data_IF_492958038173
#
_entry.id   IF_492958038173
#
_cell.length_a   1.000
_cell.length_b   1.000
_cell.length_c   1.000
_cell.angle_alpha   90.00
_cell.angle_beta   90.00
_cell.angle_gamma   90.00
#
_symmetry.space_group_name_H-M   'P 1'
#
loop_
_entity.id
_entity.type
_entity.pdbx_description
1 polymer ?
#
# COMPACT_ATOMS: atom_id res chain seq x y z
N UNK A 1 22.65 -7.83 67.02
CA UNK A 1 23.69 -7.07 66.78
C UNK A 1 25.12 -7.12 67.99
N UNK A 2 24.49 -6.43 68.98
CA UNK A 2 25.82 -6.47 69.91
C UNK A 2 26.31 -7.41 71.11
N UNK A 3 25.48 -8.85 70.73
CA UNK A 3 25.61 -9.89 71.59
C UNK A 3 26.31 -10.91 70.77
N UNK A 4 26.61 -10.36 69.28
CA UNK A 4 27.21 -11.50 68.24
C UNK A 4 28.98 -11.05 68.25
N UNK A 5 29.74 -11.73 67.94
CA UNK A 5 30.86 -11.65 67.92
C UNK A 5 31.58 -11.12 66.41
N UNK A 6 31.00 -11.29 65.70
CA UNK A 6 31.42 -10.47 64.57
C UNK A 6 30.59 -10.57 63.19
N UNK A 7 30.22 -9.60 62.54
CA UNK A 7 29.55 -9.29 61.55
C UNK A 7 28.82 -10.47 60.99
N UNK A 8 29.02 -11.51 60.65
CA UNK A 8 28.86 -12.61 59.63
C UNK A 8 27.53 -13.15 60.60
N UNK A 9 27.95 -13.47 61.91
CA UNK A 9 27.46 -14.11 63.07
C UNK A 9 26.02 -13.30 63.34
N UNK A 10 26.07 -11.64 62.98
CA UNK A 10 24.92 -10.73 63.04
C UNK A 10 23.95 -10.59 62.29
N UNK A 11 24.13 -10.93 60.69
CA UNK A 11 23.77 -11.61 59.57
C UNK A 11 22.98 -12.58 59.87
N UNK A 12 23.62 -13.80 60.02
CA UNK A 12 22.92 -15.21 60.21
C UNK A 12 22.30 -15.02 61.48
N UNK A 13 22.13 -14.17 62.53
CA UNK A 13 21.22 -14.65 63.68
C UNK A 13 20.08 -13.61 63.12
N UNK A 14 20.23 -12.53 62.54
CA UNK A 14 19.05 -11.65 61.76
C UNK A 14 18.34 -12.24 60.99
N UNK A 15 18.67 -13.15 59.77
CA UNK A 15 18.16 -13.77 59.03
C UNK A 15 17.52 -14.71 59.54
N UNK A 16 17.81 -15.67 60.30
CA UNK A 16 17.23 -16.78 61.11
C UNK A 16 16.13 -15.94 62.07
N UNK A 17 16.16 -14.90 62.73
CA UNK A 17 15.60 -14.38 63.68
C UNK A 17 14.44 -13.64 62.93
N UNK A 18 13.98 -13.01 62.29
CA UNK A 18 13.27 -11.38 61.52
C UNK A 18 12.97 -12.37 59.84
N UNK A 19 13.21 -14.00 59.69
CA UNK A 19 13.45 -14.03 58.03
C UNK A 19 13.99 -13.19 56.96
N UNK A 20 14.64 -12.28 57.54
CA UNK A 20 15.05 -11.03 56.39
C UNK A 20 15.78 -11.56 55.39
N UNK A 21 15.97 -11.44 54.33
CA UNK A 21 16.92 -11.41 52.87
C UNK A 21 18.55 -10.96 53.73
N UNK A 22 19.52 -12.02 52.94
CA UNK A 22 20.64 -11.64 53.12
C UNK A 22 21.22 -9.58 52.95
N UNK A 23 20.21 -9.48 51.86
CA UNK A 23 20.74 -8.01 51.73
C UNK A 23 19.85 -7.36 52.65
N UNK A 24 18.93 -7.46 52.93
CA UNK A 24 18.28 -6.65 53.94
C UNK A 24 18.84 -6.71 54.93
N UNK A 25 19.57 -8.14 56.07
CA UNK A 25 19.86 -8.23 57.22
C UNK A 25 21.54 -7.34 57.24
N UNK A 26 22.26 -7.27 56.03
CA UNK A 26 23.81 -6.32 55.61
C UNK A 26 23.07 -4.96 55.32
N UNK A 27 22.43 -4.70 55.25
CA UNK A 27 21.81 -3.29 55.30
C UNK A 27 22.09 -2.77 56.99
N UNK A 28 20.94 -3.54 57.33
CA UNK A 28 21.16 -3.46 59.26
C UNK A 28 22.32 -3.51 59.93
N UNK A 29 23.32 -4.50 59.74
CA UNK A 29 24.69 -4.53 59.80
C UNK A 29 25.60 -3.09 59.78
N UNK A 30 25.55 -2.40 58.45
CA UNK A 30 25.96 -1.57 57.99
C UNK A 30 24.95 -0.09 58.03
N UNK A 31 24.26 0.08 58.98
CA UNK A 31 23.37 1.01 59.28
C UNK A 31 24.12 1.76 60.38
N UNK A 32 24.15 3.40 60.40
CA UNK A 32 25.27 4.03 60.78
C UNK A 32 23.74 4.76 62.06
N UNK A 33 24.57 4.83 63.37
CA UNK A 33 24.24 5.19 64.37
C UNK A 33 23.43 6.38 64.16
N UNK A 34 23.41 7.34 63.15
CA UNK A 34 22.64 8.64 62.95
C UNK A 34 21.80 8.60 62.53
N UNK A 35 21.62 7.20 61.27
CA UNK A 35 20.00 6.53 60.94
C UNK A 35 19.21 6.44 62.24
N UNK A 36 19.64 6.18 62.81
CA UNK A 36 18.75 5.34 64.28
C UNK A 36 18.09 6.86 65.08
N UNK A 37 18.36 8.26 64.59
CA UNK A 37 17.92 9.36 65.12
C UNK A 37 16.57 9.37 64.74
N UNK A 38 15.26 9.77 65.43
CA UNK A 38 14.06 10.07 65.69
C UNK A 38 13.18 10.84 63.91
N UNK A 39 14.43 11.80 63.37
CA UNK A 39 14.12 12.51 62.51
C UNK A 39 14.14 11.32 61.38
N UNK A 40 15.23 10.79 61.32
CA UNK A 40 15.61 9.88 60.18
C UNK A 40 15.04 8.81 59.92
N UNK A 41 14.37 8.08 61.36
CA UNK A 41 13.13 6.85 61.39
C UNK A 41 11.62 8.08 61.03
N UNK A 42 11.43 8.92 61.23
CA UNK A 42 10.18 9.60 60.65
C UNK A 42 10.45 9.59 59.01
N UNK A 43 11.50 9.96 58.56
CA UNK A 43 11.51 9.97 56.98
C UNK A 43 11.57 8.69 56.37
N UNK A 44 11.83 7.84 57.14
CA UNK A 44 11.62 6.19 56.45
C UNK A 44 10.67 5.57 56.78
N UNK A 45 9.94 6.29 57.77
CA UNK A 45 8.44 5.58 57.65
C UNK A 45 7.55 6.41 56.69
N UNK A 46 7.75 7.49 56.50
CA UNK A 46 7.09 8.39 55.46
C UNK A 46 7.28 7.80 54.21
N UNK A 47 8.54 7.18 53.47
CA UNK A 47 9.23 6.86 52.31
C UNK A 47 8.27 5.71 52.32
N UNK A 48 8.46 4.89 53.39
CA UNK A 48 7.65 3.48 53.34
C UNK A 48 6.19 3.50 52.87
N UNK A 49 5.35 4.46 53.75
CA UNK A 49 4.26 5.01 53.34
C UNK A 49 3.76 5.10 52.03
N UNK A 50 5.18 5.95 51.23
CA UNK A 50 4.87 6.37 50.07
C UNK A 50 5.02 5.29 49.13
N UNK A 51 5.66 3.94 49.23
CA UNK A 51 6.04 2.96 48.38
C UNK A 51 5.23 2.28 48.42
N UNK A 52 4.20 2.25 49.88
CA UNK A 52 3.02 1.23 49.86
C UNK A 52 1.91 1.66 49.24
N UNK A 53 1.85 2.89 48.95
CA UNK A 53 0.29 3.28 48.53
C UNK A 53 0.77 3.06 47.07
N UNK A 54 2.25 3.63 46.71
CA UNK A 54 2.57 3.06 45.12
C UNK A 54 2.27 1.59 44.63
N UNK A 55 2.66 0.45 45.43
CA UNK A 55 2.62 -0.97 45.11
C UNK A 55 1.01 -0.95 45.41
N UNK A 56 0.29 -0.69 46.29
CA UNK A 56 -1.07 -0.71 46.08
C UNK A 56 -1.82 0.16 45.13
N UNK A 57 -1.28 0.81 44.60
CA UNK A 57 -2.13 1.89 43.45
C UNK A 57 -1.78 0.68 42.34
N UNK A 58 -0.59 0.27 41.59
CA UNK A 58 -0.30 -0.65 40.64
C UNK A 58 -0.73 -1.51 40.69
N UNK A 59 -0.73 -2.34 42.02
CA UNK A 59 -1.52 -3.28 41.82
C UNK A 59 -3.33 -3.18 41.90
N UNK A 60 -3.49 -2.67 42.00
CA UNK A 60 -5.03 -1.92 41.61
C UNK A 60 -5.06 -1.75 39.99
N UNK A 61 -4.05 -1.10 39.14
CA UNK A 61 -4.29 -1.01 37.72
C UNK A 61 -4.05 -2.36 37.18
N UNK A 62 -3.18 -2.92 37.91
CA UNK A 62 -2.94 -5.00 37.31
C UNK A 62 -4.23 -5.47 37.32
N UNK A 63 -4.92 -5.11 38.14
CA UNK A 63 -6.26 -6.00 38.20
C UNK A 63 -7.63 -5.42 37.66
N UNK A 64 -7.54 -4.40 37.08
CA UNK A 64 -8.41 -3.56 36.99
C UNK A 64 -8.09 -3.30 35.29
N UNK A 65 -8.80 -3.64 34.59
CA UNK A 65 -8.55 -3.36 32.98
C UNK A 65 -8.97 -2.11 32.68
N UNK A 66 -9.97 -1.39 33.11
CA UNK A 66 -10.77 -0.16 33.10
C UNK A 66 -9.89 1.17 33.35
N UNK A 67 -9.08 0.32 34.45
CA UNK A 67 -8.19 1.58 35.16
C UNK A 67 -6.94 1.91 34.72
N UNK A 68 -6.75 0.61 33.78
CA UNK A 68 -5.49 0.65 33.71
C UNK A 68 -5.68 1.33 31.78
N UNK A 69 -6.56 1.00 31.70
CA UNK A 69 -6.92 1.82 30.38
C UNK A 69 -7.06 3.39 30.56
N UNK A 70 -7.44 3.80 32.02
CA UNK A 70 -7.45 5.76 32.35
C UNK A 70 -6.29 5.56 32.43
N UNK A 71 -5.48 5.38 33.11
CA UNK A 71 -3.97 5.33 33.03
C UNK A 71 -3.35 5.62 31.67
N UNK A 72 -3.30 4.71 31.04
CA UNK A 72 -3.20 5.10 29.14
C UNK A 72 -3.31 6.19 28.38
N UNK A 73 -4.99 6.76 28.79
CA UNK A 73 -5.14 7.44 28.13
C UNK A 73 -5.20 8.79 28.76
N UNK A 74 -4.98 9.06 29.67
CA UNK A 74 -4.20 10.35 30.71
C UNK A 74 -3.02 10.53 29.90
N UNK A 75 -1.99 9.64 29.73
CA UNK A 75 -0.38 9.42 29.55
C UNK A 75 -0.55 9.85 27.96
N UNK A 76 -1.15 9.67 27.49
CA UNK A 76 -1.60 9.79 25.79
C UNK A 76 -2.18 11.38 25.51
N UNK A 77 -2.93 11.65 26.31
CA UNK A 77 -3.63 13.32 26.55
C UNK A 77 -2.22 13.68 26.93
N UNK A 78 -1.76 13.66 28.22
CA UNK A 78 0.22 14.52 28.07
C UNK A 78 0.68 14.51 27.17
N UNK A 79 0.85 13.32 26.44
CA UNK A 79 1.84 13.65 25.33
C UNK A 79 1.45 14.50 24.42
N UNK A 80 -0.06 14.11 24.02
CA UNK A 80 -0.99 15.07 23.01
C UNK A 80 -0.39 16.60 22.99
N UNK A 81 -1.05 17.08 24.78
CA UNK A 81 -0.89 18.36 25.13
C UNK A 81 0.40 18.83 24.53
N UNK A 82 1.82 18.05 24.81
CA UNK A 82 3.19 18.28 25.02
C UNK A 82 3.46 18.80 23.52
N UNK A 83 2.86 17.60 22.71
CA UNK A 83 3.55 17.56 21.43
C UNK A 83 2.36 17.55 20.57
N UNK A 84 1.72 18.13 20.58
CA UNK A 84 0.57 17.69 19.53
C UNK A 84 0.23 19.04 18.82
N UNK A 85 0.41 18.84 17.30
CA UNK A 85 0.30 20.10 16.37
C UNK A 85 -1.04 20.28 15.66
N UNK A 86 -1.29 21.93 15.71
CA UNK A 86 -2.78 21.76 14.71
C UNK A 86 -2.45 20.70 12.84
N UNK A 87 -3.54 20.40 12.81
CA UNK A 87 -3.81 19.12 11.77
C UNK A 87 -3.02 20.54 10.46
N UNK A 88 -2.30 20.24 9.73
CA UNK A 88 -1.77 21.06 8.64
C UNK A 88 -2.55 20.41 7.17
N UNK A 89 -3.46 19.86 6.77
CA UNK A 89 -4.26 19.19 6.04
C UNK A 89 -5.49 19.81 6.34
N UNK A 90 -6.06 20.47 6.03
CA UNK A 90 -7.63 20.64 5.60
C UNK A 90 -8.40 19.49 5.19
N UNK A 91 -9.82 19.39 6.18
CA UNK A 91 -10.54 18.24 5.95
C UNK A 91 -11.77 19.25 5.10
N UNK A 92 -12.02 18.55 3.92
CA UNK A 92 -13.20 18.80 2.38
C UNK A 92 -13.94 18.27 2.79
N UNK A 93 -15.29 18.03 2.68
CA UNK A 93 -15.95 17.14 2.28
C UNK A 93 -16.19 17.01 0.76
N UNK A 94 -16.07 16.33 0.12
CA UNK A 94 -15.66 15.91 -1.18
C UNK A 94 -17.37 15.71 -1.51
N UNK A 95 -17.64 17.01 -2.86
CA UNK A 95 -18.94 17.17 -3.11
C UNK A 95 -18.83 16.20 -4.54
N UNK A 96 -17.60 15.81 -5.08
CA UNK A 96 -17.80 15.01 -6.46
C UNK A 96 -16.73 13.65 -6.25
N UNK A 97 -16.98 12.76 -7.17
CA UNK A 97 -16.39 11.63 -7.05
C UNK A 97 -15.18 11.93 -7.62
N UNK A 98 -13.72 11.91 -7.14
CA UNK A 98 -12.73 12.06 -7.62
C UNK A 98 -12.53 11.04 -8.52
N UNK A 99 -12.50 11.66 -9.81
CA UNK A 99 -12.16 10.82 -11.05
C UNK A 99 -10.73 10.61 -11.48
N UNK A 100 -9.97 9.58 -11.50
CA UNK A 100 -8.68 9.54 -11.27
C UNK A 100 -8.10 9.71 -13.04
N UNK A 101 -8.65 9.83 -13.75
CA UNK A 101 -8.51 10.91 -14.70
C UNK A 101 -8.38 12.38 -14.63
N UNK A 102 -8.51 13.15 -13.81
CA UNK A 102 -8.31 14.08 -13.12
C UNK A 102 -6.93 14.32 -12.48
N UNK A 103 -6.62 13.32 -12.18
CA UNK A 103 -5.17 13.71 -12.22
C UNK A 103 -3.50 13.54 -13.17
N UNK A 104 -4.34 13.00 -13.85
CA UNK A 104 -3.75 13.07 -15.39
C UNK A 104 -3.71 14.08 -16.28
N UNK A 105 -2.79 14.74 -16.74
CA UNK A 105 -3.19 15.61 -18.50
C UNK A 105 -3.16 14.83 -19.28
N UNK A 106 -4.22 15.28 -20.29
CA UNK A 106 -5.13 14.32 -21.63
C UNK A 106 -3.44 14.78 -22.71
N UNK A 107 -2.57 14.32 -22.07
CA UNK A 107 -0.74 14.23 -22.86
C UNK A 107 -0.95 13.05 -24.11
N UNK A 108 -0.71 13.55 -25.37
CA UNK A 108 -0.19 12.66 -26.57
C UNK A 108 0.99 11.43 -26.17
N UNK A 109 0.41 10.09 -26.25
CA UNK A 109 1.11 9.15 -25.85
C UNK A 109 1.43 8.27 -27.15
N UNK A 110 2.57 7.61 -26.75
CA UNK A 110 2.78 6.23 -28.24
C UNK A 110 2.33 4.80 -27.50
N UNK A 111 1.40 4.15 -27.86
CA UNK A 111 1.29 2.76 -26.83
C UNK A 111 2.33 2.42 -27.98
N UNK A 112 3.29 1.14 -27.34
CA UNK A 112 3.88 0.16 -28.17
C UNK A 112 3.65 -1.43 -27.54
N UNK A 113 3.13 -2.09 -28.35
CA UNK A 113 2.78 -3.37 -28.11
C UNK A 113 3.90 -4.56 -29.06
N UNK A 114 4.53 -5.40 -28.12
CA UNK A 114 5.08 -6.52 -29.10
C UNK A 114 4.53 -8.16 -29.44
N UNK A 115 4.87 -8.60 -30.03
CA UNK A 115 4.32 -9.89 -30.55
C UNK A 115 4.50 -10.70 -29.51
N UNK A 116 5.63 -10.63 -28.62
CA UNK A 116 4.68 -11.75 -27.49
C UNK A 116 4.14 -10.83 -26.26
N UNK A 117 3.73 -9.82 -26.62
CA UNK A 117 2.34 -9.10 -25.47
C UNK A 117 3.05 -8.34 -24.46
N UNK A 118 4.36 -7.59 -24.56
CA UNK A 118 4.55 -6.78 -23.49
C UNK A 118 4.18 -5.65 -24.41
N UNK A 119 3.63 -4.73 -23.09
CA UNK A 119 2.92 -3.58 -23.83
C UNK A 119 3.55 -1.99 -22.77
N UNK A 120 3.79 -0.86 -23.23
CA UNK A 120 4.10 0.18 -22.70
C UNK A 120 3.44 1.11 -23.38
N UNK A 121 3.69 2.89 -22.89
CA UNK A 121 3.26 3.94 -23.24
C UNK A 121 4.40 4.64 -23.18
N UNK A 122 4.73 5.21 -23.70
CA UNK A 122 5.77 6.83 -24.35
C UNK A 122 5.36 8.14 -24.67
N UNK A 123 5.86 8.82 -24.11
CA UNK A 123 5.58 10.32 -24.31
C UNK A 123 5.62 10.59 -25.97
N UNK A 124 5.29 11.42 -26.47
CA UNK A 124 4.56 11.78 -28.11
C UNK A 124 6.34 12.88 -28.34
N UNK A 125 6.67 13.28 -26.84
CA UNK A 125 7.73 14.43 -27.44
C UNK A 125 9.22 13.43 -27.72
N UNK A 126 8.92 12.18 -26.85
CA UNK A 126 10.41 11.51 -26.93
C UNK A 126 10.78 11.56 -28.15
N UNK A 127 9.78 11.33 -29.32
CA UNK A 127 9.57 10.79 -31.04
C UNK A 127 9.70 12.13 -31.94
N UNK A 128 11.02 12.48 -32.12
CA UNK A 128 11.51 13.29 -33.20
C UNK A 128 10.96 13.23 -34.39
N UNK A 129 10.71 14.39 -35.60
CA UNK A 129 10.62 14.19 -36.27
C UNK A 129 12.11 13.99 -37.40
N UNK A 130 12.07 13.19 -38.01
CA UNK A 130 13.41 13.17 -39.23
C UNK A 130 13.22 13.65 -40.17
N UNK A 131 14.29 14.30 -40.84
CA UNK A 131 14.57 14.66 -42.17
C UNK A 131 14.99 13.83 -42.94
N UNK A 132 14.52 13.94 -44.33
CA UNK A 132 14.99 13.17 -45.22
C UNK A 132 16.81 12.68 -45.43
N UNK A 133 16.93 11.20 -45.13
CA UNK A 133 18.56 10.83 -44.90
C UNK A 133 18.41 10.44 -43.13
N UNK A 134 17.55 10.84 -42.74
CA UNK A 134 17.67 10.38 -41.07
C UNK A 134 18.23 8.71 -40.79
N UNK A 135 18.30 8.78 -39.58
CA UNK A 135 19.16 6.92 -39.57
C UNK A 135 17.74 5.99 -38.70
N UNK A 136 16.45 6.87 -39.00
CA UNK A 136 15.60 6.06 -37.98
C UNK A 136 15.90 6.07 -36.28
N UNK A 137 14.73 5.85 -35.94
CA UNK A 137 14.40 5.75 -34.17
C UNK A 137 14.33 4.39 -33.54
N UNK A 138 14.74 3.94 -32.90
CA UNK A 138 14.30 2.41 -32.54
C UNK A 138 13.29 2.82 -31.19
N UNK A 139 11.88 2.19 -31.88
CA UNK A 139 10.46 2.43 -30.72
C UNK A 139 10.62 1.23 -29.60
N UNK A 140 11.28 0.47 -29.57
CA UNK A 140 11.32 -0.11 -28.30
C UNK A 140 12.39 -1.39 -28.07
N UNK A 141 12.97 -1.39 -27.08
CA UNK A 141 13.48 -2.83 -26.88
C UNK A 141 12.90 -3.75 -26.62
N UNK A 142 13.25 -4.91 -27.54
CA UNK A 142 12.07 -6.64 -27.40
C UNK A 142 13.89 -7.74 -26.64
N UNK A 143 12.85 -8.41 -26.33
CA UNK A 143 13.28 -9.94 -26.15
C UNK A 143 14.05 -10.74 -27.38
N UNK A 144 15.07 -11.29 -27.16
CA UNK A 144 15.77 -11.90 -28.08
C UNK A 144 14.14 -13.04 -28.99
N UNK A 145 13.69 -13.01 -30.09
CA UNK A 145 13.03 -13.52 -31.06
C UNK A 145 11.19 -12.43 -31.00
N UNK A 146 11.62 -11.41 -30.43
CA UNK A 146 10.33 -10.65 -30.00
C UNK A 146 10.49 -9.30 -30.77
N UNK A 147 9.25 -8.33 -31.20
CA UNK A 147 9.18 -7.47 -32.50
C UNK A 147 8.07 -6.78 -32.12
N UNK A 148 8.19 -5.40 -32.11
CA UNK A 148 7.61 -4.69 -32.07
C UNK A 148 6.37 -5.08 -33.13
N UNK A 149 4.84 -5.22 -32.91
CA UNK A 149 3.92 -5.50 -33.50
C UNK A 149 3.05 -4.84 -34.16
N UNK A 150 2.43 -3.94 -33.05
CA UNK A 150 1.56 -2.53 -33.25
C UNK A 150 2.13 -1.40 -32.59
N UNK A 151 2.20 -0.09 -32.97
CA UNK A 151 2.33 1.67 -32.39
C UNK A 151 0.99 1.63 -32.37
N UNK A 152 0.00 2.37 -31.66
CA UNK A 152 -1.11 3.08 -31.26
C UNK A 152 -0.47 4.84 -30.80
N UNK A 153 -0.75 5.95 -31.50
CA UNK A 153 -1.14 7.53 -30.52
C UNK A 153 -1.92 6.91 -30.16
N UNK A 154 -2.24 7.35 -29.08
CA UNK A 154 -3.34 7.86 -28.07
C UNK A 154 -3.05 8.64 -26.81
N UNK A 155 -4.08 9.54 -26.82
CA UNK A 155 -4.25 10.47 -25.72
C UNK A 155 -4.62 9.59 -24.07
N UNK A 156 -3.66 10.21 -22.96
CA UNK A 156 -3.82 9.63 -21.57
C UNK A 156 -4.98 9.23 -21.35
N UNK A 157 -6.31 9.69 -21.79
CA UNK A 157 -8.04 9.94 -20.99
C UNK A 157 -8.32 8.36 -21.99
N UNK A 158 -7.85 8.38 -23.31
CA UNK A 158 -8.49 7.16 -24.46
C UNK A 158 -8.36 5.49 -23.58
N UNK A 159 -8.99 5.17 -24.10
CA UNK A 159 -9.38 3.43 -23.72
C UNK A 159 -8.70 2.51 -24.42
N UNK A 160 -7.97 1.81 -24.30
CA UNK A 160 -7.61 0.70 -25.27
C UNK A 160 -8.56 -0.57 -24.45
N UNK A 161 -8.94 -1.14 -25.58
CA UNK A 161 -10.24 -2.37 -25.91
C UNK A 161 -9.07 -3.85 -25.73
N UNK A 162 -8.79 -4.66 -25.52
CA UNK A 162 -8.21 -5.89 -25.50
C UNK A 162 -9.32 -7.36 -25.83
N UNK A 163 -9.24 -7.97 -27.14
CA UNK A 163 -9.87 -9.09 -27.26
C UNK A 163 -8.73 -10.43 -28.01
N UNK A 164 -9.08 -10.95 -26.93
CA UNK A 164 -8.87 -12.55 -26.34
C UNK A 164 -8.90 -13.79 -27.71
N UNK A 165 -8.26 -14.52 -27.76
CA UNK A 165 -8.52 -15.58 -28.54
C UNK A 165 -9.94 -16.06 -28.70
N UNK A 166 -10.36 -16.28 -26.94
CA UNK A 166 -11.36 -17.18 -26.43
C UNK A 166 -12.77 -16.19 -27.21
N UNK A 167 -12.61 -14.77 -27.53
CA UNK A 167 -13.84 -13.64 -27.68
C UNK A 167 -14.11 -13.22 -26.42
N UNK A 168 -13.29 -12.83 -25.74
CA UNK A 168 -13.07 -11.87 -24.65
C UNK A 168 -12.91 -10.28 -24.68
N UNK A 169 -13.58 -9.74 -24.14
CA UNK A 169 -12.83 -7.52 -24.17
C UNK A 169 -12.62 -7.36 -22.73
N UNK A 170 -11.20 -7.18 -22.87
CA UNK A 170 -11.01 -6.13 -21.84
C UNK A 170 -10.49 -4.52 -21.59
N UNK A 171 -10.92 -3.88 -20.55
CA UNK A 171 -9.93 -2.53 -21.02
C UNK A 171 -8.93 -2.21 -19.92
N UNK A 172 -8.09 -1.04 -20.55
CA UNK A 172 -7.22 -0.19 -19.88
C UNK A 172 -7.55 0.92 -20.19
N UNK A 173 -7.30 2.32 -19.37
CA UNK A 173 -7.52 3.53 -19.84
C UNK A 173 -5.47 3.74 -19.69
N UNK A 174 -5.32 4.71 -20.69
CA UNK A 174 -3.97 4.53 -21.26
C UNK A 174 -2.78 5.02 -20.26
N UNK A 175 -3.41 5.84 -19.04
CA UNK A 175 -2.88 6.43 -18.23
C UNK A 175 -2.45 4.67 -17.15
N UNK A 176 -3.27 3.71 -17.31
CA UNK A 176 -2.84 2.78 -16.28
C UNK A 176 -1.70 1.69 -17.12
N UNK A 177 -1.62 1.90 -18.15
CA UNK A 177 -0.50 1.09 -18.96
C UNK A 177 0.67 1.74 -18.76
N UNK A 178 1.97 1.25 -18.32
CA UNK A 178 3.26 1.50 -17.56
C UNK A 178 3.72 2.57 -18.77
N UNK A 179 4.40 3.50 -18.17
CA UNK A 179 5.13 4.27 -18.57
C UNK A 179 7.04 3.59 -19.16
N UNK A 180 7.07 4.06 -19.93
CA UNK A 180 8.67 3.52 -20.48
C UNK A 180 9.13 4.51 -21.71
N UNK A 181 10.63 4.47 -21.08
CA UNK A 181 11.58 5.40 -22.52
C UNK A 181 11.45 4.45 -23.89
N UNK A 182 12.09 5.06 -24.61
CA UNK A 182 12.03 4.11 -25.88
C UNK A 182 12.89 2.90 -25.52
N UNK A 183 13.73 2.90 -24.68
CA UNK A 183 14.47 1.36 -24.80
C UNK A 183 14.46 0.39 -23.49
N UNK A 184 12.70 0.97 -23.58
CA UNK A 184 12.48 -0.06 -22.33
C UNK A 184 11.75 -1.16 -23.32
N UNK A 185 11.18 -2.85 -22.29
CA UNK A 185 10.59 -3.26 -23.15
C UNK A 185 9.41 -3.60 -22.76
N UNK A 186 8.70 -2.71 -21.84
CA UNK A 186 7.67 -2.55 -21.27
C UNK A 186 6.99 -3.71 -20.18
N UNK A 187 5.91 -3.66 -19.99
CA UNK A 187 5.16 -4.86 -19.21
C UNK A 187 4.33 -6.04 -20.08
N UNK A 188 4.36 -7.45 -19.53
CA UNK A 188 2.95 -8.23 -20.19
C UNK A 188 2.09 -7.81 -19.45
N UNK A 189 0.79 -7.92 -20.87
CA UNK A 189 -0.23 -7.75 -20.63
C UNK A 189 -1.05 -7.79 -20.06
N UNK A 190 -0.81 -9.85 -19.38
CA UNK A 190 -1.12 -10.15 -18.61
C UNK A 190 -0.88 -10.23 -17.09
N UNK A 191 0.03 -9.04 -17.02
CA UNK A 191 -0.23 -8.92 -15.09
C UNK A 191 -0.78 -7.27 -15.40
N UNK A 192 -1.24 -6.80 -16.12
CA UNK A 192 -2.08 -5.79 -16.36
C UNK A 192 -3.59 -5.92 -16.40
N UNK A 193 -3.75 -6.93 -17.10
CA UNK A 193 -5.41 -7.76 -17.59
C UNK A 193 -5.26 -8.63 -16.88
N UNK A 194 -6.80 -9.09 -15.83
CA UNK A 194 -7.45 -10.51 -15.29
C UNK A 194 -7.42 -11.61 -16.63
N UNK A 195 -6.16 -11.47 -17.32
CA UNK A 195 -6.48 -12.79 -18.53
C UNK A 195 -6.71 -14.21 -17.90
N UNK A 196 -7.37 -15.11 -18.47
CA UNK A 196 -7.51 -16.37 -18.35
C UNK A 196 -6.17 -16.83 -18.90
N UNK A 197 -5.76 -18.21 -17.92
CA UNK A 197 -4.14 -18.94 -17.78
C UNK A 197 -4.91 -19.62 -19.40
N UNK A 198 -3.74 -19.60 -20.53
CA UNK A 198 -3.92 -19.82 -21.57
C UNK A 198 -4.34 -19.08 -22.98
N UNK A 199 -4.87 -18.31 -22.50
CA UNK A 199 -5.89 -17.04 -23.44
C UNK A 199 -5.17 -16.34 -23.48
N UNK A 200 -4.92 -15.68 -25.20
CA UNK A 200 -3.92 -14.23 -25.60
C UNK A 200 -4.43 -13.62 -26.27
N UNK A 201 -4.56 -12.18 -26.09
CA UNK A 201 -4.69 -11.33 -26.72
C UNK A 201 -4.31 -11.33 -28.46
N UNK A 202 -5.39 -10.96 -28.74
CA UNK A 202 -4.90 -11.18 -30.50
C UNK A 202 -5.76 -9.61 -31.21
N UNK A 203 -6.24 -9.00 -30.82
CA UNK A 203 -6.63 -7.43 -31.25
C UNK A 203 -6.96 -6.63 -30.26
N UNK A 204 -6.71 -5.01 -30.85
CA UNK A 204 -6.58 -4.00 -30.14
C UNK A 204 -7.15 -2.78 -30.64
N UNK A 205 -8.17 -2.19 -30.09
CA UNK A 205 -9.04 -1.14 -30.36
C UNK A 205 -8.61 0.36 -29.09
N UNK A 206 -8.36 1.10 -30.02
CA UNK A 206 -8.30 2.47 -29.32
C UNK A 206 -9.81 3.01 -29.59
N UNK A 207 -10.43 3.67 -28.28
CA UNK A 207 -11.17 4.39 -28.24
C UNK A 207 -11.20 5.71 -27.30
N UNK A 208 -11.65 6.78 -28.07
CA UNK A 208 -11.12 8.27 -27.53
C UNK A 208 -11.71 8.80 -26.31
N UNK A 209 -13.11 8.39 -26.70
CA UNK A 209 -14.15 8.68 -25.53
C UNK A 209 -15.25 7.62 -25.30
N UNK A 210 -14.76 6.35 -24.46
CA UNK A 210 -15.54 5.38 -24.72
C UNK A 210 -16.83 5.49 -23.66
N UNK A 211 -16.66 6.38 -22.33
CA UNK A 211 -17.23 6.20 -21.33
C UNK A 211 -18.21 7.68 -21.60
N UNK A 212 -17.57 8.51 -21.68
CA UNK A 212 -17.84 10.37 -21.80
C UNK A 212 -19.01 10.74 -22.97
N UNK A 213 -18.50 9.87 -24.05
CA UNK A 213 -19.11 10.52 -25.47
C UNK A 213 -20.33 9.82 -25.86
N UNK A 214 -21.69 9.46 -25.51
CA UNK A 214 -22.69 9.16 -25.89
C UNK A 214 -22.98 9.49 -27.31
N UNK A 215 -23.10 10.12 -27.61
CA UNK A 215 -23.69 10.13 -29.33
C UNK A 215 -22.13 9.27 -29.75
N UNK A 216 -20.98 9.57 -30.03
CA UNK A 216 -20.05 8.69 -30.24
C UNK A 216 -20.12 7.33 -30.64
N UNK A 217 -20.26 6.42 -29.12
CA UNK A 217 -20.78 5.39 -28.95
C UNK A 217 -21.99 4.77 -29.01
N UNK A 218 -23.07 5.42 -29.58
CA UNK A 218 -24.28 5.10 -30.23
C UNK A 218 -24.58 4.84 -31.68
N UNK A 219 -23.37 5.41 -31.92
CA UNK A 219 -23.51 5.66 -33.58
C UNK A 219 -22.26 4.55 -34.20
N UNK A 220 -21.36 4.44 -33.81
CA UNK A 220 -20.15 3.22 -34.21
C UNK A 220 -20.66 2.39 -33.42
N UNK A 221 -19.55 1.53 -34.05
CA UNK A 221 -19.95 -0.01 -33.91
C UNK A 221 -18.68 -1.07 -34.38
N UNK A 222 -18.34 -2.46 -33.56
CA UNK A 222 -17.04 -2.69 -33.78
C UNK A 222 -17.61 -4.41 -34.66
N UNK A 223 -16.79 -4.27 -35.67
CA UNK A 223 -16.75 -5.67 -36.82
C UNK A 223 -15.92 -6.70 -36.16
N UNK A 224 -16.52 -7.73 -35.62
CA UNK A 224 -15.88 -9.26 -35.90
C UNK A 224 -15.92 -9.92 -36.77
N UNK A 225 -14.92 -10.52 -37.28
CA UNK A 225 -14.79 -11.28 -38.30
C UNK A 225 -13.25 -12.96 -37.65
N UNK A 226 -13.90 -13.84 -37.46
CA UNK A 226 -13.49 -15.23 -36.88
C UNK A 226 -12.66 -15.83 -38.27
N UNK A 227 -11.79 -16.63 -37.53
CA UNK A 227 -10.69 -17.29 -39.06
C UNK A 227 -11.97 -17.89 -39.87
N UNK A 228 -12.76 -18.53 -39.42
CA UNK A 228 -13.96 -19.53 -39.97
C UNK A 228 -14.66 -18.48 -40.90
N UNK A 229 -14.73 -17.33 -40.74
CA UNK A 229 -15.49 -16.17 -41.87
C UNK A 229 -17.01 -15.89 -41.29
N UNK A 230 -16.82 -16.29 -39.73
CA UNK A 230 -18.05 -15.58 -39.03
C UNK A 230 -18.13 -13.91 -38.75
N UNK A 231 -19.26 -13.70 -39.12
CA UNK A 231 -19.20 -12.03 -39.39
C UNK A 231 -19.74 -11.63 -37.85
N UNK A 232 -19.72 -10.93 -37.33
CA UNK A 232 -20.48 -10.03 -36.48
C UNK A 232 -20.39 -8.59 -35.71
N UNK A 233 -21.50 -8.22 -35.74
CA UNK A 233 -21.75 -6.57 -35.95
C UNK A 233 -22.07 -6.04 -34.27
N UNK A 234 -21.73 -5.42 -33.53
CA UNK A 234 -22.12 -5.16 -32.55
C UNK A 234 -22.13 -3.64 -32.09
N UNK A 235 -23.01 -2.93 -31.55
CA UNK A 235 -22.42 -1.61 -31.15
C UNK A 235 -21.91 -1.15 -30.42
N UNK A 236 -20.89 -0.15 -30.37
CA UNK A 236 -19.92 0.40 -29.32
C UNK A 236 -20.58 0.61 -27.69
N UNK A 237 -21.75 0.85 -27.84
CA UNK A 237 -22.49 1.14 -26.49
C UNK A 237 -22.31 -0.27 -25.58
N UNK A 238 -22.21 -1.12 -25.73
CA UNK A 238 -22.75 -2.70 -25.43
C UNK A 238 -20.93 -2.92 -24.84
N UNK A 239 -19.82 -2.19 -25.19
CA UNK A 239 -18.38 -2.50 -24.52
C UNK A 239 -18.31 -1.01 -23.72
N UNK A 240 -19.32 -0.35 -23.45
CA UNK A 240 -19.09 1.46 -22.58
C UNK A 240 -18.68 1.37 -21.19
N UNK A 241 -19.21 -0.48 -20.77
CA UNK A 241 -19.31 -0.52 -18.98
C UNK A 241 -17.87 -1.71 -18.50
N UNK A 242 -16.93 -1.46 -18.77
CA UNK A 242 -15.33 -1.96 -17.95
C UNK A 242 -16.11 -2.84 -17.21
N UNK A 243 -15.56 -4.03 -17.12
CA UNK A 243 -15.45 -5.01 -15.83
C UNK A 243 -14.19 -5.30 -15.91
N UNK A 244 -13.67 -6.05 -14.51
CA UNK A 244 -12.19 -6.33 -14.38
C UNK A 244 -12.26 -7.81 -15.04
N UNK A 245 -13.49 -8.43 -15.07
CA UNK A 245 -13.36 -9.96 -15.18
C UNK A 245 -13.47 -10.09 -16.94
N UNK A 246 -13.36 -8.96 -17.38
CA UNK A 246 -14.57 -8.84 -19.38
C UNK A 246 -15.43 -9.22 -19.29
N UNK A 247 -15.63 -8.79 -20.27
CA UNK A 247 -17.09 -9.52 -21.48
C UNK A 247 -16.88 -10.37 -22.58
N UNK A 248 -17.87 -11.21 -22.73
CA UNK A 248 -17.67 -11.84 -23.40
C UNK A 248 -17.89 -11.16 -24.98
N UNK A 249 -16.96 -11.00 -25.92
CA UNK A 249 -17.62 -10.15 -27.39
C UNK A 249 -17.95 -10.76 -28.16
N UNK A 250 -17.61 -12.21 -28.30
CA UNK A 250 -17.91 -13.08 -29.12
C UNK A 250 -17.63 -14.37 -28.76
N UNK A 251 -19.11 -15.46 -29.08
CA UNK A 251 -18.27 -16.46 -29.29
C UNK A 251 -17.77 -17.35 -29.88
N UNK A 252 -16.58 -17.70 -29.66
CA UNK A 252 -15.53 -18.52 -30.64
C UNK A 252 -15.99 -20.14 -30.72
N UNK A 253 -16.14 -20.70 -31.72
CA UNK A 253 -16.66 -22.01 -31.84
C UNK A 253 -15.11 -22.92 -31.74
N UNK A 254 -14.86 -24.24 -31.48
CA UNK A 254 -13.85 -24.86 -31.29
C UNK A 254 -13.14 -24.96 -32.51
N UNK A 255 -11.99 -24.86 -32.72
CA UNK A 255 -11.17 -24.69 -34.11
C UNK A 255 -11.29 -23.68 -34.93
N UNK A 256 -11.75 -21.89 -34.49
CA UNK A 256 -12.06 -21.24 -35.43
C UNK A 256 -11.49 -19.90 -34.80
#
# INVERSE_FOLDING_TARGET
>A
IKSSKSPAEALERLMSRFALSEIQAKAIVEMRLRQLTGLEQDKLHAEFEEIEKLISYLNEILANDDLCRKVMKDELLEIKDKYGDARKTEIIYASEELNPEDFYSDDEMIITISHMGYIKRTPLSEFRAQNRGGVGAKGSETRDADFVEYIYPASMHATMMFFTARGKCYWLKVFEIPEGTKNSKGRAIQNLLNIEAGDKVNAFVRVKRLTTDTEFINSHYLLFCTKKGVIKKTLLEAYSRPRQNGINAITIKEDD
#
